data_IF_760042607008
#
_entry.id   IF_760042607008
#
_cell.length_a   1.000
_cell.length_b   1.000
_cell.length_c   1.000
_cell.angle_alpha   90.00
_cell.angle_beta   90.00
_cell.angle_gamma   90.00
#
_symmetry.space_group_name_H-M   'P 1'
#
loop_
_entity.id
_entity.type
_entity.pdbx_description
1 polymer ?
#
# COMPACT_ATOMS: atom_id res chain seq x y z
N UNK A 1 11.00 14.18 8.50
CA UNK A 1 9.94 13.35 8.16
C UNK A 1 8.83 14.00 8.05
N UNK A 2 8.33 14.83 9.11
CA UNK A 2 7.35 15.34 8.55
C UNK A 2 7.29 16.63 8.55
N UNK A 3 6.79 17.82 8.22
CA UNK A 3 6.53 19.26 7.85
C UNK A 3 5.93 19.74 6.41
N UNK A 4 5.88 20.70 6.48
CA UNK A 4 5.05 21.48 5.07
C UNK A 4 6.04 21.39 3.77
N UNK A 5 7.70 20.76 3.86
CA UNK A 5 8.42 20.63 2.57
C UNK A 5 7.57 19.68 1.01
N UNK A 6 7.98 20.19 0.30
CA UNK A 6 7.77 18.98 -0.82
C UNK A 6 8.63 17.40 -0.94
N UNK A 7 7.66 16.36 -0.34
CA UNK A 7 8.39 14.97 -0.58
C UNK A 7 8.62 14.81 1.28
N UNK A 8 8.27 15.35 1.87
CA UNK A 8 7.93 15.30 3.47
C UNK A 8 6.37 14.09 3.63
N UNK A 9 6.43 13.47 4.45
CA UNK A 9 5.27 12.61 4.94
C UNK A 9 3.98 13.97 6.10
N UNK A 10 3.48 14.33 5.02
CA UNK A 10 2.23 14.68 5.74
C UNK A 10 1.12 13.92 5.64
N UNK A 11 -0.23 14.25 6.28
CA UNK A 11 -1.72 13.58 6.85
C UNK A 11 -1.92 12.84 4.87
N UNK A 12 -2.36 14.24 4.60
CA UNK A 12 -2.17 13.53 3.04
C UNK A 12 -2.04 12.85 2.42
N UNK A 13 -0.49 12.42 2.85
CA UNK A 13 0.57 12.14 1.77
C UNK A 13 0.39 10.36 1.88
N UNK A 14 0.88 10.06 3.72
CA UNK A 14 0.30 9.00 4.35
C UNK A 14 -1.36 8.26 3.85
N UNK A 15 -2.61 9.42 3.67
CA UNK A 15 -3.68 8.90 3.39
C UNK A 15 -3.43 8.30 1.53
N UNK A 16 -2.21 8.57 1.03
CA UNK A 16 -2.21 8.48 -0.72
C UNK A 16 -1.49 7.02 -0.45
N UNK A 17 -0.22 6.97 0.70
CA UNK A 17 0.37 5.92 0.23
C UNK A 17 -0.70 4.70 1.00
N UNK A 18 -1.45 4.32 2.20
CA UNK A 18 -1.79 3.85 2.32
C UNK A 18 -2.88 3.07 1.27
N UNK A 19 -3.78 4.41 0.41
CA UNK A 19 -4.64 3.62 -0.72
C UNK A 19 -3.69 3.19 -1.87
N UNK A 20 -2.21 3.25 -1.74
CA UNK A 20 -1.56 2.87 -3.05
C UNK A 20 -1.37 1.23 -2.46
N UNK A 21 -1.06 1.13 -0.93
CA UNK A 21 -0.91 -0.27 -0.53
C UNK A 21 -1.96 -1.15 -0.85
N UNK A 22 -3.20 -0.61 -0.45
CA UNK A 22 -4.64 -1.17 -0.96
C UNK A 22 -4.83 -1.95 -2.19
N UNK A 23 -4.61 -0.64 -2.88
CA UNK A 23 -4.98 -0.95 -4.29
C UNK A 23 -4.19 -2.10 -4.97
N UNK A 24 -2.49 -1.83 -4.23
CA UNK A 24 -1.60 -2.61 -4.80
C UNK A 24 -1.88 -4.11 -4.62
N UNK A 25 -2.68 -4.61 -3.08
CA UNK A 25 -3.06 -5.91 -3.12
C UNK A 25 -4.54 -6.33 -3.75
N UNK A 26 -5.43 -5.31 -3.63
CA UNK A 26 -6.69 -5.85 -4.30
C UNK A 26 -6.85 -5.73 -5.74
N UNK A 27 -5.56 -5.11 -6.54
CA UNK A 27 -5.64 -5.11 -8.17
C UNK A 27 -5.08 -6.65 -8.41
N UNK A 28 -4.03 -7.37 -7.72
CA UNK A 28 -3.23 -7.91 -8.16
C UNK A 28 -3.32 -9.32 -6.81
N UNK A 29 -4.84 -9.50 -6.22
CA UNK A 29 -4.88 -10.55 -5.62
C UNK A 29 -5.39 -11.67 -6.52
N UNK A 30 -4.67 -13.15 -6.76
CA UNK A 30 -4.75 -13.40 -5.16
C UNK A 30 -2.60 -13.89 -5.71
N UNK A 31 -2.43 -13.17 -6.29
CA UNK A 31 -0.92 -13.05 -6.68
C UNK A 31 -0.08 -12.48 -6.05
N UNK A 32 0.66 -12.96 -5.11
CA UNK A 32 1.04 -11.98 -3.66
C UNK A 32 2.40 -11.70 -4.24
N UNK A 33 3.25 -12.45 -5.68
CA UNK A 33 4.43 -11.80 -6.13
C UNK A 33 4.63 -10.45 -6.89
N UNK A 34 3.36 -10.57 -7.63
CA UNK A 34 2.13 -9.27 -8.03
C UNK A 34 2.30 -8.22 -7.38
N UNK A 35 1.74 -8.55 -6.02
CA UNK A 35 1.07 -6.96 -5.05
C UNK A 35 2.33 -7.21 -4.66
N UNK A 36 3.48 -7.61 -4.17
CA UNK A 36 4.87 -6.96 -3.90
C UNK A 36 5.57 -6.12 -4.56
N UNK A 37 5.36 -6.81 -5.56
CA UNK A 37 5.88 -6.06 -7.19
C UNK A 37 5.14 -4.58 -7.60
N UNK A 38 3.51 -4.51 -7.22
CA UNK A 38 2.94 -3.55 -7.34
C UNK A 38 3.58 -2.46 -5.76
N UNK A 39 3.62 -3.27 -4.69
CA UNK A 39 3.86 -2.69 -3.75
C UNK A 39 5.12 -1.74 -3.32
N UNK A 40 6.07 -2.19 -4.42
CA UNK A 40 7.42 -1.40 -4.54
C UNK A 40 7.22 -0.70 -5.73
N UNK A 41 6.47 -0.83 -6.61
CA UNK A 41 6.56 -0.05 -7.70
C UNK A 41 5.75 1.35 -7.32
N UNK A 42 4.83 1.28 -6.40
CA UNK A 42 4.26 2.87 -5.80
C UNK A 42 5.34 3.54 -5.26
N UNK A 43 5.91 2.75 -4.64
CA UNK A 43 7.27 3.74 -3.66
C UNK A 43 8.05 4.06 -4.85
N UNK A 44 8.67 3.48 -5.47
CA UNK A 44 9.82 4.04 -6.46
C UNK A 44 9.06 5.07 -7.45
N UNK A 45 7.57 4.80 -7.82
CA UNK A 45 7.40 5.69 -8.16
C UNK A 45 7.05 7.34 -7.65
N UNK A 46 6.57 7.15 -6.67
CA UNK A 46 6.63 8.51 -5.36
C UNK A 46 8.02 8.97 -5.11
N UNK A 47 9.45 7.85 -4.64
CA UNK A 47 10.82 8.99 -4.86
C UNK A 47 11.12 9.11 -6.29
N UNK A 48 10.41 8.77 -7.51
CA UNK A 48 10.97 8.91 -8.93
C UNK A 48 11.64 10.79 -9.28
N UNK A 49 12.30 11.17 -10.02
CA UNK A 49 12.75 12.41 -10.15
C UNK A 49 13.18 12.65 -11.55
N UNK A 50 13.04 13.60 -12.17
CA UNK A 50 13.10 14.01 -14.13
C UNK A 50 14.41 13.20 -13.95
N UNK A 51 15.62 13.21 -13.16
CA UNK A 51 17.11 12.91 -13.23
C UNK A 51 17.08 11.65 -13.26
N UNK A 52 16.57 10.97 -12.36
CA UNK A 52 16.30 9.72 -11.85
C UNK A 52 14.99 9.12 -11.54
N UNK A 53 14.37 8.94 -13.00
CA UNK A 53 12.97 8.27 -13.41
C UNK A 53 12.80 6.68 -12.70
N UNK A 54 12.11 6.16 -11.29
CA UNK A 54 12.27 4.92 -11.65
C UNK A 54 10.49 4.20 -11.25
N UNK A 55 10.29 4.37 -13.26
CA UNK A 55 8.97 3.61 -13.81
C UNK A 55 9.28 1.97 -14.17
N UNK A 56 10.17 1.72 -13.99
CA UNK A 56 10.29 0.28 -14.93
C UNK A 56 9.58 -1.03 -14.40
N UNK A 57 9.08 -0.49 -12.85
CA UNK A 57 8.29 -1.69 -12.01
C UNK A 57 7.00 -1.54 -12.06
N UNK A 58 6.14 0.19 -12.94
CA UNK A 58 4.94 0.39 -13.01
C UNK A 58 4.28 -0.54 -13.95
N UNK A 59 3.15 -0.23 -14.24
CA UNK A 59 2.39 -1.43 -15.74
C UNK A 59 2.81 -0.34 -16.76
N UNK A 60 3.01 -1.12 -17.44
CA UNK A 60 2.90 -0.55 -19.45
C UNK A 60 1.58 0.04 -19.79
N UNK A 61 1.76 0.23 -20.99
CA UNK A 61 0.66 0.41 -21.48
C UNK A 61 0.11 1.89 -21.23
N UNK A 62 -1.28 2.13 -22.13
CA UNK A 62 -1.88 3.48 -22.41
C UNK A 62 -2.99 3.59 -21.64
N UNK A 63 -3.36 2.70 -20.21
CA UNK A 63 -4.07 2.23 -19.57
C UNK A 63 -3.56 2.29 -17.97
N UNK A 64 -1.87 2.66 -18.17
CA UNK A 64 -1.57 2.89 -16.82
C UNK A 64 -2.04 3.74 -15.70
N UNK A 65 -1.53 3.49 -14.89
CA UNK A 65 -1.91 4.36 -13.47
C UNK A 65 -0.56 5.33 -13.58
N UNK A 66 0.57 4.86 -14.22
CA UNK A 66 2.18 5.74 -14.12
C UNK A 66 2.01 6.45 -14.98
N UNK A 67 1.97 7.95 -15.18
CA UNK A 67 2.22 8.99 -16.05
C UNK A 67 2.71 8.81 -17.38
N UNK A 68 4.46 8.34 -16.28
CA UNK A 68 5.87 7.91 -17.67
C UNK A 68 5.37 7.08 -18.42
N UNK A 69 4.48 5.78 -17.64
CA UNK A 69 4.64 4.16 -18.70
C UNK A 69 3.42 4.67 -19.64
N UNK A 70 2.27 5.32 -19.41
CA UNK A 70 0.95 6.19 -20.28
C UNK A 70 1.89 6.96 -21.26
N UNK A 71 2.67 7.97 -20.80
CA UNK A 71 3.23 9.01 -22.05
C UNK A 71 3.96 7.79 -22.56
N UNK A 72 4.84 7.04 -22.78
CA UNK A 72 5.62 6.37 -23.31
C UNK A 72 4.71 5.49 -24.34
N UNK A 73 3.63 4.81 -23.63
CA UNK A 73 2.95 3.59 -24.62
C UNK A 73 1.82 4.93 -25.63
N UNK A 74 2.08 6.03 -25.48
CA UNK A 74 1.54 6.65 -26.71
C UNK A 74 2.55 7.49 -27.21
N UNK A 75 3.79 7.31 -27.61
CA UNK A 75 5.00 7.68 -28.19
C UNK A 75 4.52 9.42 -27.53
N UNK A 76 4.54 9.92 -26.58
CA UNK A 76 4.52 11.34 -26.01
C UNK A 76 5.58 11.25 -25.15
N UNK A 77 6.40 12.79 -24.87
CA UNK A 77 7.16 13.37 -23.41
C UNK A 77 6.78 12.85 -22.54
N UNK A 78 7.12 12.09 -21.29
CA UNK A 78 6.75 12.36 -20.23
C UNK A 78 6.86 13.60 -19.56
N UNK A 79 5.69 14.04 -18.54
CA UNK A 79 5.16 15.08 -17.92
C UNK A 79 6.59 14.97 -16.61
N UNK A 80 6.82 16.23 -16.46
CA UNK A 80 8.07 16.40 -15.08
C UNK A 80 7.16 15.84 -13.75
N UNK A 81 8.19 14.87 -12.91
CA UNK A 81 7.82 14.85 -11.70
C UNK A 81 7.57 15.65 -10.96
N UNK A 82 7.47 17.50 -11.07
CA UNK A 82 7.05 18.14 -10.19
C UNK A 82 5.87 18.24 -10.42
N UNK A 83 5.05 18.07 -11.31
CA UNK A 83 3.28 18.04 -11.49
C UNK A 83 2.81 16.76 -10.74
N UNK A 84 3.77 15.52 -10.21
CA UNK A 84 2.83 14.41 -9.17
C UNK A 84 2.84 14.75 -7.76
N UNK A 85 1.42 14.06 -7.75
CA UNK A 85 0.72 15.12 -6.09
C UNK A 85 1.48 13.73 -5.45
N UNK A 86 2.30 13.35 -5.06
CA UNK A 86 2.72 12.20 -3.84
C UNK A 86 4.27 12.32 -4.50
N UNK A 87 5.35 12.83 -4.75
CA UNK A 87 6.39 12.75 -4.31
C UNK A 87 7.04 12.41 -3.15
N UNK A 88 8.00 11.76 -2.88
CA UNK A 88 8.39 11.22 -1.46
C UNK A 88 10.28 11.48 -1.52
N UNK A 89 11.00 12.44 -0.75
CA UNK A 89 12.26 12.65 -0.83
C UNK A 89 13.23 11.52 -0.41
N UNK A 90 14.52 11.49 -0.85
CA UNK A 90 15.32 10.07 -0.62
C UNK A 90 15.37 10.07 0.88
N UNK A 91 15.54 10.91 1.81
CA UNK A 91 15.47 10.58 3.13
C UNK A 91 14.33 10.23 3.65
N UNK A 92 12.83 10.51 3.34
CA UNK A 92 11.72 10.29 3.70
C UNK A 92 11.76 8.46 3.21
N UNK A 93 12.14 8.15 1.97
CA UNK A 93 11.61 6.59 1.37
C UNK A 93 12.90 5.89 2.20
N UNK A 94 13.81 6.41 2.52
CA UNK A 94 15.04 5.55 3.46
C UNK A 94 14.33 5.24 4.37
N UNK A 95 13.70 5.98 5.67
CA UNK A 95 13.40 5.96 6.99
C UNK A 95 12.03 5.01 7.08
N UNK A 96 11.21 4.89 5.54
CA UNK A 96 9.98 3.94 5.62
C UNK A 96 10.13 2.30 4.90
N UNK A 97 11.16 2.82 4.09
CA UNK A 97 11.99 1.11 3.24
C UNK A 97 11.53 0.01 4.26
N UNK A 98 12.00 -0.01 5.82
CA UNK A 98 11.89 -0.73 6.21
C UNK A 98 10.29 -1.18 6.93
N UNK A 99 10.15 -0.28 6.81
CA UNK A 99 7.88 -0.41 7.19
C UNK A 99 7.67 -1.29 5.74
N UNK A 100 7.54 -0.61 4.49
CA UNK A 100 7.18 -1.33 3.07
C UNK A 100 8.04 -2.71 2.73
N UNK A 101 9.06 -3.18 3.33
CA UNK A 101 9.62 -4.25 3.91
C UNK A 101 9.02 -5.42 4.33
N UNK A 102 8.13 -5.06 5.78
CA UNK A 102 7.53 -5.68 6.81
C UNK A 102 6.60 -5.43 5.72
N UNK A 103 5.41 -4.73 5.40
CA UNK A 103 4.37 -4.82 5.08
C UNK A 103 4.00 -5.81 3.53
N UNK A 104 5.24 -5.59 2.56
CA UNK A 104 5.50 -6.76 1.71
C UNK A 104 5.43 -8.19 1.74
N UNK A 105 6.01 -8.40 2.96
CA UNK A 105 6.61 -9.66 3.74
C UNK A 105 5.36 -10.87 3.17
N UNK A 106 6.09 -11.87 2.37
CA UNK A 106 5.08 -13.04 1.95
C UNK A 106 4.40 -13.66 2.82
N UNK A 107 4.47 -13.56 4.17
CA UNK A 107 3.61 -13.72 5.44
C UNK A 107 2.40 -13.14 5.62
N UNK A 108 2.87 -11.46 5.95
CA UNK A 108 1.57 -10.54 5.25
C UNK A 108 0.34 -10.80 4.00
N UNK A 109 1.12 -10.92 2.85
CA UNK A 109 0.76 -10.97 1.32
C UNK A 109 -0.09 -12.02 1.49
N UNK A 110 0.10 -12.82 1.95
CA UNK A 110 -0.43 -14.44 1.76
C UNK A 110 -1.96 -14.51 2.34
N UNK A 111 -2.58 -13.63 3.69
CA UNK A 111 -3.24 -13.24 4.44
C UNK A 111 -4.54 -12.23 3.66
N UNK A 112 -3.50 -11.97 3.09
CA UNK A 112 -4.11 -10.55 1.67
C UNK A 112 -4.84 -11.07 0.36
N UNK A 113 -4.87 -12.62 -0.05
CA UNK A 113 -5.11 -13.37 -1.04
C UNK A 113 -6.72 -13.11 -1.10
N UNK A 114 -7.50 -13.45 -0.22
CA UNK A 114 -8.97 -12.82 -0.60
C UNK A 114 -9.18 -11.63 -0.72
N UNK A 115 -8.57 -10.83 -0.62
CA UNK A 115 -8.58 -9.06 -0.92
C UNK A 115 -9.64 -8.08 0.07
N UNK A 116 -10.09 -9.16 0.96
CA UNK A 116 -11.22 -8.57 1.45
C UNK A 116 -11.06 -7.73 2.77
N UNK A 117 -11.23 -6.74 2.99
CA UNK A 117 -11.45 -5.90 3.98
C UNK A 117 -11.50 -6.57 5.45
N UNK A 118 -10.92 -6.59 6.48
CA UNK A 118 -11.24 -7.20 7.88
C UNK A 118 -12.76 -6.13 8.19
N UNK A 119 -13.67 -7.14 8.21
CA UNK A 119 -14.85 -6.26 9.40
C UNK A 119 -14.33 -6.29 10.86
N UNK A 120 -14.60 -4.88 11.23
CA UNK A 120 -14.09 -4.81 12.63
C UNK A 120 -15.03 -5.51 13.92
N UNK A 121 -16.12 -5.67 13.44
CA UNK A 121 -16.85 -6.43 14.00
C UNK A 121 -16.36 -8.15 14.10
N UNK A 122 -15.89 -8.44 13.41
CA UNK A 122 -15.38 -9.95 13.06
C UNK A 122 -14.11 -10.04 13.98
N UNK A 123 -13.40 -9.39 13.84
CA UNK A 123 -12.11 -9.23 14.58
C UNK A 123 -12.28 -9.15 16.31
N UNK A 124 -13.16 -8.45 16.60
CA UNK A 124 -13.56 -8.37 18.01
C UNK A 124 -14.03 -9.66 18.17
N UNK A 125 -15.35 -10.32 17.29
CA UNK A 125 -15.66 -11.27 18.03
C UNK A 125 -15.23 -12.23 18.03
N UNK A 126 -14.14 -12.32 17.32
CA UNK A 126 -13.30 -13.33 17.08
C UNK A 126 -12.40 -13.76 18.77
N UNK A 127 -12.17 -12.82 18.79
CA UNK A 127 -11.49 -12.31 20.46
C UNK A 127 -12.22 -12.97 21.66
N UNK A 128 -13.62 -12.97 21.75
CA UNK A 128 -14.82 -12.49 22.27
C UNK A 128 -14.86 -13.89 22.75
N UNK A 129 -15.41 -14.34 21.84
CA UNK A 129 -15.92 -15.80 21.39
C UNK A 129 -14.64 -16.98 21.57
N UNK A 130 -13.59 -16.51 21.80
CA UNK A 130 -12.19 -17.05 21.62
C UNK A 130 -12.18 -17.12 23.40
N UNK A 131 -12.94 -15.84 24.31
CA UNK A 131 -12.26 -16.23 25.70
C UNK A 131 -13.75 -16.90 25.85
N UNK A 132 -15.05 -16.37 25.40
CA UNK A 132 -16.40 -16.79 25.86
C UNK A 132 -17.31 -17.04 24.85
N UNK A 133 -16.97 -18.35 25.28
CA UNK A 133 -17.48 -19.19 23.97
C UNK A 133 -19.27 -19.33 23.76
N UNK A 134 -20.34 -18.92 22.08
CA UNK A 134 -21.41 -18.89 22.53
C UNK A 134 -22.07 -19.95 23.10
N UNK A 135 -21.86 -21.45 23.04
CA UNK A 135 -21.94 -22.54 23.06
C UNK A 135 -21.65 -22.95 24.85
N UNK A 136 -20.97 -22.02 25.95
CA UNK A 136 -20.79 -22.33 27.15
C UNK A 136 -21.70 -21.69 27.94
N UNK A 137 -23.16 -21.52 28.41
CA UNK A 137 -23.90 -21.03 29.29
C UNK A 137 -23.22 -20.95 30.57
N UNK A 138 -22.28 -19.68 30.91
CA UNK A 138 -22.07 -19.47 32.21
C UNK A 138 -23.38 -18.54 33.31
N UNK A 139 -23.85 -19.82 33.78
CA UNK A 139 -24.74 -18.33 35.14
C UNK A 139 -23.83 -18.73 36.78
N UNK A 140 -24.08 -17.56 37.19
CA UNK A 140 -24.07 -17.21 38.40
C UNK A 140 -24.09 -18.71 39.45
N UNK A 141 -23.56 -19.22 40.53
CA UNK A 141 -24.13 -19.86 40.97
C UNK A 141 -24.63 -19.33 42.45
N UNK A 142 -26.29 -19.46 42.63
CA UNK A 142 -26.56 -18.49 43.86
C UNK A 142 -25.70 -19.26 44.82
N UNK A 143 -25.54 -18.50 45.73
CA UNK A 143 -24.82 -19.11 47.13
C UNK A 143 -26.31 -19.15 48.14
#
# INVERSE_FOLDING_TARGET
>A
MGGKTRGSLKDDTIKKLQNFYRKAITDNAPDVDKMKSSIFATLHHCMSTDKIPHHSKCPVGKNSWCFYQRALAKNQKPKSHSTMKTPLSNVVVEKIMPVYHRLASTEILNRCTSAKTQNQNESLHSVIWNKCPKEVFVSKSRL
#
